data_IF_816366785059
#
_entry.id   IF_816366785059
#
_cell.length_a   1.000
_cell.length_b   1.000
_cell.length_c   1.000
_cell.angle_alpha   90.00
_cell.angle_beta   90.00
_cell.angle_gamma   90.00
#
_symmetry.space_group_name_H-M   'P 1'
#
loop_
_entity.id
_entity.type
_entity.pdbx_description
1 polymer ?
#
# COMPACT_ATOMS: atom_id res chain seq x y z
N UNK A 1 -9.78 21.42 22.69
CA UNK A 1 -9.78 20.17 22.11
C UNK A 1 -8.99 19.77 21.61
N UNK A 2 -8.02 18.42 21.66
CA UNK A 2 -7.28 18.32 20.10
C UNK A 2 -7.32 16.86 20.25
N UNK A 3 -7.89 16.55 18.89
CA UNK A 3 -8.17 14.68 18.19
C UNK A 3 -6.67 14.29 17.74
N UNK A 4 -6.41 13.09 18.44
CA UNK A 4 -5.56 12.30 17.50
C UNK A 4 -5.98 11.76 16.40
N UNK A 5 -5.44 11.49 15.36
CA UNK A 5 -5.97 10.86 14.21
C UNK A 5 -6.43 9.26 14.46
N UNK A 6 -6.54 8.60 15.75
CA UNK A 6 -7.09 7.80 16.08
C UNK A 6 -8.61 8.00 16.64
N UNK A 7 -8.73 9.38 17.38
CA UNK A 7 -9.79 9.80 17.70
C UNK A 7 -10.36 10.06 16.92
N UNK A 8 -10.42 11.27 15.60
CA UNK A 8 -10.78 11.82 14.11
C UNK A 8 -11.68 10.18 13.85
N UNK A 9 -10.70 9.43 13.79
CA UNK A 9 -11.46 8.09 12.98
C UNK A 9 -12.75 6.84 13.78
N UNK A 10 -12.21 7.28 15.20
CA UNK A 10 -13.13 6.26 15.52
C UNK A 10 -14.68 7.77 16.43
N UNK A 11 -14.58 8.61 16.53
CA UNK A 11 -15.31 9.65 16.75
C UNK A 11 -16.27 10.34 15.69
N UNK A 12 -15.46 10.07 14.73
CA UNK A 12 -16.37 11.19 13.33
C UNK A 12 -16.63 10.01 12.16
N UNK A 13 -15.39 9.63 11.89
CA UNK A 13 -16.01 8.87 10.83
C UNK A 13 -16.37 7.65 10.75
N UNK A 14 -15.98 7.06 11.55
CA UNK A 14 -16.83 4.96 11.80
C UNK A 14 -18.07 5.40 12.16
N UNK A 15 -18.65 6.54 13.12
CA UNK A 15 -20.02 7.16 13.43
C UNK A 15 -20.92 7.26 12.07
N UNK A 16 -20.43 8.41 11.02
CA UNK A 16 -20.95 8.59 9.93
C UNK A 16 -21.23 7.03 8.68
N UNK A 17 -19.92 6.87 8.79
CA UNK A 17 -20.08 5.85 8.09
C UNK A 17 -21.00 4.32 8.27
N UNK A 18 -21.45 4.49 9.89
CA UNK A 18 -22.40 3.50 10.30
C UNK A 18 -23.48 4.02 9.62
N UNK A 19 -24.08 5.68 9.39
CA UNK A 19 -25.02 5.80 9.46
C UNK A 19 -25.45 5.48 7.78
N UNK A 20 -24.35 4.79 6.90
CA UNK A 20 -24.34 4.39 5.76
C UNK A 20 -24.31 3.01 5.72
N UNK A 21 -24.71 1.95 6.59
CA UNK A 21 -24.26 0.49 6.51
C UNK A 21 -22.58 -0.18 6.71
N UNK A 22 -21.99 0.96 6.52
CA UNK A 22 -20.08 0.31 6.74
C UNK A 22 -19.42 0.14 8.10
N UNK A 23 -19.62 -0.86 8.16
CA UNK A 23 -18.86 -1.39 9.64
C UNK A 23 -17.11 -0.98 9.82
N UNK A 24 -16.87 -0.77 10.93
CA UNK A 24 -15.09 -0.92 11.05
C UNK A 24 -14.51 -2.23 10.76
N UNK A 25 -15.13 -3.08 10.92
CA UNK A 25 -14.80 -4.48 9.80
C UNK A 25 -14.68 -4.40 8.58
N UNK A 26 -15.56 -3.59 8.06
CA UNK A 26 -15.37 -3.38 6.43
C UNK A 26 -14.42 -2.86 6.24
N UNK A 27 -14.10 -1.14 6.86
CA UNK A 27 -12.79 -0.53 6.51
C UNK A 27 -11.27 -1.66 6.87
N UNK A 28 -11.74 -2.43 7.86
CA UNK A 28 -10.14 -3.45 8.18
C UNK A 28 -9.95 -4.13 7.17
N UNK A 29 -11.70 -4.70 6.35
CA UNK A 29 -10.75 -5.54 5.57
C UNK A 29 -10.38 -4.80 3.77
N UNK A 30 -11.06 -3.51 4.15
CA UNK A 30 -11.09 -2.64 2.86
C UNK A 30 -9.60 -2.39 2.59
N UNK A 31 -9.12 -1.83 3.49
CA UNK A 31 -7.28 -1.23 3.72
C UNK A 31 -6.97 -2.25 3.86
N UNK A 32 -6.97 -3.50 3.98
CA UNK A 32 -5.40 -5.04 4.21
C UNK A 32 -5.71 -5.35 2.56
N UNK A 33 -4.39 -5.42 1.74
CA UNK A 33 -4.38 -5.92 0.86
C UNK A 33 -4.15 -7.22 0.57
N UNK A 34 -4.00 -7.79 1.59
CA UNK A 34 -3.83 -9.76 2.27
C UNK A 34 -5.91 -9.94 1.82
N UNK A 35 -7.07 -9.48 2.27
CA UNK A 35 -7.74 -9.39 1.57
C UNK A 35 -7.91 -10.05 0.30
N UNK A 36 -7.43 -9.47 -0.67
CA UNK A 36 -6.97 -9.34 -1.96
C UNK A 36 -5.97 -10.35 -2.97
N UNK A 37 -5.29 -11.32 -1.80
CA UNK A 37 -4.10 -12.20 -2.12
C UNK A 37 -4.25 -12.73 -3.51
N UNK A 38 -5.61 -13.72 -3.86
CA UNK A 38 -5.38 -14.38 -4.59
C UNK A 38 -5.93 -13.56 -6.12
N UNK A 39 -6.51 -12.46 -5.82
CA UNK A 39 -6.53 -11.62 -7.05
C UNK A 39 -5.22 -10.90 -7.50
N UNK A 40 -4.76 -10.35 -6.73
CA UNK A 40 -3.22 -9.89 -6.74
C UNK A 40 -2.08 -10.96 -7.35
N UNK A 41 -2.23 -12.24 -6.93
CA UNK A 41 -1.66 -13.22 -7.39
C UNK A 41 -2.12 -13.04 -8.78
N UNK A 42 -3.23 -13.56 -8.85
CA UNK A 42 -3.44 -13.90 -11.32
C UNK A 42 -3.87 -12.26 -11.44
N UNK A 43 -3.78 -11.28 -10.81
CA UNK A 43 -3.74 -9.64 -11.59
C UNK A 43 -2.41 -9.36 -12.26
N UNK A 44 -2.08 -9.59 -13.19
CA UNK A 44 -1.07 -9.61 -14.08
C UNK A 44 0.15 -7.64 -14.04
N UNK A 45 -1.06 -6.99 -14.15
CA UNK A 45 -1.12 -5.55 -13.80
C UNK A 45 -0.85 -4.62 -13.40
N UNK A 46 -0.68 -5.29 -11.97
CA UNK A 46 -0.37 -4.62 -10.78
C UNK A 46 1.51 -4.42 -10.55
N UNK A 47 1.62 -3.60 -9.77
CA UNK A 47 3.49 -3.03 -9.96
C UNK A 47 3.24 -2.30 -8.18
N UNK A 48 4.52 -3.31 -7.71
CA UNK A 48 4.51 -2.31 -6.05
C UNK A 48 6.42 -1.69 -6.56
N UNK A 49 6.11 -0.47 -6.00
CA UNK A 49 7.58 0.06 -5.61
C UNK A 49 7.60 0.98 -4.20
N UNK A 50 8.09 0.69 -3.71
CA UNK A 50 8.48 0.88 -1.94
C UNK A 50 10.25 0.86 -1.83
N UNK A 51 10.65 2.08 -0.23
CA UNK A 51 11.88 1.81 -0.06
C UNK A 51 11.67 1.27 1.27
N UNK A 52 12.80 0.13 1.32
CA UNK A 52 13.35 -0.87 2.77
C UNK A 52 13.26 -0.15 4.14
N UNK A 53 13.30 1.22 4.03
CA UNK A 53 13.26 1.99 5.08
C UNK A 53 12.20 2.60 5.51
N UNK A 54 11.02 2.59 4.93
CA UNK A 54 9.81 2.89 5.34
C UNK A 54 9.19 2.50 6.14
N UNK A 55 8.96 3.22 7.37
CA UNK A 55 8.57 2.77 8.87
C UNK A 55 7.13 2.33 8.87
N UNK A 56 6.31 2.04 7.95
CA UNK A 56 5.09 1.78 7.57
C UNK A 56 5.03 0.37 6.96
N UNK A 57 5.81 0.26 6.99
CA UNK A 57 6.20 -1.22 6.04
C UNK A 57 6.88 -2.35 6.28
N UNK A 58 6.79 -3.01 7.43
CA UNK A 58 7.48 -4.09 8.05
C UNK A 58 8.14 -5.06 7.10
N UNK A 59 9.41 -5.95 7.35
CA UNK A 59 9.88 -7.16 6.81
C UNK A 59 8.92 -7.99 6.26
N UNK A 60 8.10 -8.40 7.08
CA UNK A 60 7.36 -9.45 7.20
C UNK A 60 5.94 -9.03 5.80
N UNK A 61 5.86 -7.58 5.65
CA UNK A 61 5.00 -7.25 4.47
C UNK A 61 5.43 -6.91 3.38
N UNK A 62 6.59 -7.02 3.68
CA UNK A 62 7.88 -6.63 2.26
C UNK A 62 8.32 -8.35 1.76
N UNK A 63 7.96 -9.37 2.77
CA UNK A 63 8.56 -11.03 2.49
C UNK A 63 6.62 -10.95 1.65
N UNK A 64 5.52 -10.84 2.39
CA UNK A 64 4.19 -11.03 1.35
C UNK A 64 4.12 -10.75 0.10
N UNK A 65 4.63 -9.03 0.20
CA UNK A 65 4.70 -8.49 -1.20
C UNK A 65 5.09 -9.22 -2.77
N UNK A 66 6.65 -9.28 -2.02
CA UNK A 66 7.45 -10.26 -3.05
C UNK A 66 6.73 -11.55 -3.31
N UNK A 67 6.37 -12.52 -2.44
CA UNK A 67 5.77 -13.78 -2.23
C UNK A 67 4.25 -13.50 -3.44
N UNK A 68 3.68 -12.90 -3.23
CA UNK A 68 2.24 -12.68 -3.55
C UNK A 68 2.06 -11.84 -5.15
N UNK A 69 2.86 -10.76 -5.70
CA UNK A 69 3.17 -10.57 -7.04
C UNK A 69 4.84 -11.29 -7.70
N UNK A 70 5.51 -11.38 -7.28
CA UNK A 70 6.45 -12.37 -7.35
C UNK A 70 7.12 -11.21 -7.99
N UNK A 71 8.91 -11.45 -7.82
CA UNK A 71 9.90 -10.26 -7.76
C UNK A 71 10.20 -9.43 -8.80
N UNK A 72 9.76 -9.58 -10.44
CA UNK A 72 9.78 -9.19 -11.45
C UNK A 72 8.56 -7.76 -11.29
N UNK A 73 7.59 -7.92 -10.45
CA UNK A 73 6.70 -6.80 -10.26
C UNK A 73 6.45 -5.99 -8.85
N UNK A 74 7.83 -6.37 -8.64
CA UNK A 74 8.25 -5.18 -7.16
C UNK A 74 9.54 -4.59 -7.20
N UNK A 75 9.56 -3.93 -7.13
CA UNK A 75 10.91 -3.15 -7.01
C UNK A 75 10.91 -2.02 -5.36
N UNK A 76 12.29 -2.41 -4.91
CA UNK A 76 12.86 -1.74 -4.09
C UNK A 76 14.12 -0.82 -3.76
N UNK A 77 14.03 0.08 -3.36
CA UNK A 77 15.24 0.74 -3.02
C UNK A 77 15.54 0.79 -1.44
N UNK A 78 16.93 1.37 -1.17
CA UNK A 78 17.07 0.76 0.11
C UNK A 78 16.77 2.06 1.37
N UNK A 79 16.58 3.30 0.54
CA UNK A 79 16.64 4.48 0.98
C UNK A 79 15.36 4.93 0.37
N UNK A 80 14.80 6.04 1.10
CA UNK A 80 13.51 7.36 0.51
C UNK A 80 12.16 7.06 1.37
N UNK A 81 12.27 6.89 2.64
CA UNK A 81 11.38 6.29 3.37
C UNK A 81 9.82 6.61 3.04
N UNK A 82 8.94 6.66 3.53
CA UNK A 82 7.94 6.50 3.03
C UNK A 82 7.19 7.48 1.88
N UNK A 83 7.68 6.88 0.17
CA UNK A 83 7.28 8.32 -0.66
C UNK A 83 8.55 9.36 -0.82
N UNK A 84 9.43 9.56 0.23
CA UNK A 84 10.47 10.31 -0.13
C UNK A 84 11.42 10.84 -0.89
N UNK A 85 11.59 9.41 -1.44
CA UNK A 85 12.18 9.50 -2.98
C UNK A 85 11.34 9.84 -4.25
N UNK A 86 10.07 10.05 -4.77
CA UNK A 86 9.37 9.88 -5.48
C UNK A 86 9.91 10.88 -6.74
N UNK A 87 10.21 11.76 -5.90
CA UNK A 87 10.68 13.40 -7.22
C UNK A 87 12.23 12.69 -7.58
N UNK A 88 13.03 11.96 -6.95
CA UNK A 88 13.74 11.49 -7.40
C UNK A 88 13.97 10.72 -8.87
N UNK A 89 15.03 11.26 -10.45
CA UNK A 89 15.48 10.89 -11.36
C UNK A 89 15.45 9.29 -11.41
N UNK A 90 16.10 8.60 -10.59
CA UNK A 90 16.31 7.34 -10.62
C UNK A 90 14.73 6.70 -9.96
N UNK A 91 14.07 6.87 -9.09
CA UNK A 91 12.67 6.45 -8.70
C UNK A 91 11.63 6.79 -10.07
N UNK A 92 11.48 7.68 -10.44
CA UNK A 92 10.61 8.43 -11.66
C UNK A 92 10.90 7.46 -12.52
N UNK A 93 12.35 7.18 -13.04
CA UNK A 93 12.73 6.26 -14.40
C UNK A 93 12.25 4.79 -14.00
N UNK A 94 12.39 4.57 -12.54
CA UNK A 94 12.09 2.94 -12.69
C UNK A 94 10.45 2.65 -12.53
N UNK A 95 9.68 3.76 -12.30
CA UNK A 95 8.33 4.15 -12.59
C UNK A 95 7.68 3.85 -13.90
N UNK A 96 8.45 4.47 -14.73
CA UNK A 96 8.43 4.42 -16.12
C UNK A 96 8.71 3.01 -16.65
N UNK A 97 9.58 2.77 -15.96
CA UNK A 97 10.38 0.95 -16.57
C UNK A 97 9.15 -0.13 -16.21
N UNK A 98 9.01 -0.01 -14.90
CA UNK A 98 7.91 -1.06 -14.40
C UNK A 98 6.37 -0.75 -14.80
N UNK A 99 6.31 0.55 -15.93
CA UNK A 99 4.84 -0.27 -16.72
C UNK A 99 5.08 -0.09 -18.01
N UNK A 100 6.44 -0.23 -18.38
CA UNK A 100 6.21 -0.66 -19.98
C UNK A 100 6.01 -1.51 -20.29
N UNK A 101 5.55 -2.63 -19.95
CA UNK A 101 5.57 -4.48 -20.03
C UNK A 101 3.87 -3.86 -20.45
N UNK A 102 3.49 -3.22 -19.78
CA UNK A 102 1.52 -2.45 -19.25
C UNK A 102 0.93 -1.79 -20.70
N UNK A 103 0.95 -2.70 -21.99
CA UNK A 103 0.45 -2.18 -23.06
C UNK A 103 -1.33 -2.84 -22.89
#
# INVERSE_FOLDING_TARGET
MSYSFRDYFLKFVIPYYKTKGITIQDFAREINLRSYESKLRSQKKVRVIFNRNDFLLPPRDIAWLESTLGKSRVKSFAEGGHLGSLTTPPVQQALIETLSDLK
#
